data_IF_808935055221
#
_entry.id   IF_808935055221
#
_cell.length_a   1.000
_cell.length_b   1.000
_cell.length_c   1.000
_cell.angle_alpha   90.00
_cell.angle_beta   90.00
_cell.angle_gamma   90.00
#
_symmetry.space_group_name_H-M   'P 1'
#
loop_
_entity.id
_entity.type
_entity.pdbx_description
1 polymer ?
#
# COMPACT_ATOMS: atom_id res chain seq x y z
N UNK A 1 -37.87 0.69 11.47
CA UNK A 1 -37.00 0.32 12.29
C UNK A 1 -35.79 0.51 11.95
N UNK A 2 -34.80 1.56 12.68
CA UNK A 2 -34.31 2.22 11.98
C UNK A 2 -33.14 1.46 12.49
N UNK A 3 -32.14 1.14 10.98
CA UNK A 3 -30.44 0.88 11.56
C UNK A 3 -29.59 1.52 12.07
N UNK A 4 -28.81 1.40 12.49
CA UNK A 4 -27.84 1.81 13.52
C UNK A 4 -26.74 2.63 12.58
N UNK A 5 -27.01 3.47 12.28
CA UNK A 5 -25.46 3.92 11.14
C UNK A 5 -24.01 3.95 12.14
N UNK A 6 -23.29 3.37 11.66
CA UNK A 6 -21.61 3.11 12.10
C UNK A 6 -21.22 4.41 11.88
N UNK A 7 -21.22 4.46 13.25
CA UNK A 7 -20.53 6.27 13.65
C UNK A 7 -18.97 5.86 13.24
N UNK A 8 -18.58 6.34 12.44
CA UNK A 8 -17.36 6.07 12.07
C UNK A 8 -16.47 7.15 12.99
N UNK A 9 -15.56 6.32 13.75
CA UNK A 9 -14.52 7.03 14.40
C UNK A 9 -13.24 7.60 13.75
N UNK A 10 -14.54 8.86 14.19
CA UNK A 10 -13.37 10.40 13.64
C UNK A 10 -12.20 10.32 14.31
N UNK A 11 -12.44 10.06 15.36
CA UNK A 11 -10.91 10.38 16.25
C UNK A 11 -9.86 9.75 16.07
N UNK A 12 -10.06 8.13 15.63
CA UNK A 12 -9.13 7.26 15.54
C UNK A 12 -8.30 7.95 14.48
N UNK A 13 -8.45 8.80 13.11
CA UNK A 13 -8.27 9.17 11.96
C UNK A 13 -7.35 9.99 12.32
N UNK A 14 -7.87 10.73 13.22
CA UNK A 14 -7.06 12.48 13.70
C UNK A 14 -5.56 11.91 14.43
N UNK A 15 -5.91 10.82 15.54
CA UNK A 15 -4.25 10.80 15.90
C UNK A 15 -3.68 9.68 15.07
N UNK A 16 -3.66 9.27 13.75
CA UNK A 16 -2.71 8.39 13.13
C UNK A 16 -1.55 9.80 12.14
N UNK A 17 -3.10 10.79 11.62
CA UNK A 17 -2.36 11.66 11.17
C UNK A 17 -1.57 12.56 12.31
N UNK A 18 -1.75 12.84 13.33
CA UNK A 18 -1.31 13.49 14.61
C UNK A 18 0.61 13.33 14.52
N UNK A 19 0.76 11.34 15.01
CA UNK A 19 1.47 10.97 14.80
C UNK A 19 2.18 11.21 13.72
N UNK A 20 1.94 11.09 12.39
CA UNK A 20 2.67 10.91 11.24
C UNK A 20 3.82 12.54 11.52
N UNK A 21 2.96 13.26 11.04
CA UNK A 21 3.32 14.82 11.60
C UNK A 21 3.94 15.07 12.82
N UNK A 22 3.49 14.50 14.07
CA UNK A 22 4.81 14.66 14.75
C UNK A 22 5.61 14.05 14.67
N UNK A 23 6.13 12.83 14.40
CA UNK A 23 7.39 12.00 14.16
C UNK A 23 7.85 12.51 12.96
N UNK A 24 7.36 13.42 11.87
CA UNK A 24 8.11 13.95 10.28
C UNK A 24 8.66 15.55 11.29
N UNK A 25 7.80 15.98 11.98
CA UNK A 25 8.90 17.65 13.06
C UNK A 25 9.46 16.67 13.93
N UNK A 26 9.92 16.08 14.36
CA UNK A 26 10.81 15.44 15.06
C UNK A 26 11.79 15.09 14.83
N UNK A 27 11.98 14.47 13.54
CA UNK A 27 12.62 14.21 12.33
C UNK A 27 13.73 15.42 11.67
N UNK A 28 12.47 16.30 11.41
CA UNK A 28 13.23 17.08 10.76
C UNK A 28 13.91 18.35 11.95
N UNK A 29 13.29 18.48 13.02
CA UNK A 29 13.65 18.95 14.13
C UNK A 29 15.05 18.63 14.68
N UNK A 30 15.13 17.25 14.95
CA UNK A 30 16.51 16.51 15.02
C UNK A 30 17.57 16.67 14.07
N UNK A 31 17.12 16.59 12.91
CA UNK A 31 17.87 16.82 11.84
C UNK A 31 18.58 18.15 11.62
N UNK A 32 17.58 19.16 12.21
CA UNK A 32 18.04 20.69 11.97
C UNK A 32 19.20 21.08 13.26
N UNK A 33 18.23 20.34 14.12
CA UNK A 33 19.32 21.28 15.74
C UNK A 33 20.50 20.16 15.62
N UNK A 34 21.08 19.30 15.37
CA UNK A 34 22.23 18.60 14.96
C UNK A 34 22.72 19.20 13.68
N UNK A 35 22.29 19.73 12.63
CA UNK A 35 22.91 20.05 11.59
C UNK A 35 23.42 21.63 11.87
N UNK A 36 22.67 22.34 13.14
CA UNK A 36 23.11 23.71 13.25
C UNK A 36 24.07 23.71 14.56
N UNK A 37 24.49 22.46 15.17
CA UNK A 37 25.30 22.26 16.01
C UNK A 37 26.58 22.23 15.29
N UNK A 38 26.96 21.83 14.02
CA UNK A 38 27.98 21.71 13.20
C UNK A 38 28.70 22.36 12.75
N UNK A 39 28.13 23.61 13.06
CA UNK A 39 28.67 24.98 12.10
C UNK A 39 30.17 25.64 12.52
N UNK A 40 30.60 25.13 14.20
CA UNK A 40 31.46 25.78 15.13
C UNK A 40 32.25 24.80 15.21
N UNK A 41 33.00 24.20 14.39
CA UNK A 41 33.80 22.46 15.03
C UNK A 41 33.63 21.56 14.02
N UNK A 42 34.57 21.75 12.76
CA UNK A 42 34.28 20.79 12.07
C UNK A 42 35.62 19.74 11.88
N UNK A 43 36.60 19.45 12.59
CA UNK A 43 37.60 19.08 12.79
C UNK A 43 38.58 18.49 13.58
N UNK A 44 37.87 18.42 15.14
CA UNK A 44 38.62 17.30 16.06
C UNK A 44 37.45 16.33 16.71
N UNK A 45 36.87 15.89 16.26
CA UNK A 45 35.41 15.20 17.16
C UNK A 45 35.00 13.52 15.98
N UNK A 46 36.26 13.12 15.79
CA UNK A 46 35.64 12.19 14.78
C UNK A 46 34.53 11.02 15.44
N UNK A 47 34.95 10.58 16.86
CA UNK A 47 33.87 9.72 17.64
C UNK A 47 32.53 10.38 17.78
N UNK A 48 32.35 11.76 18.42
CA UNK A 48 31.53 12.48 18.78
C UNK A 48 30.94 12.81 17.55
N UNK A 49 30.90 12.75 16.61
CA UNK A 49 30.63 12.86 15.00
C UNK A 49 29.31 11.75 14.65
N UNK A 50 30.33 10.90 14.66
CA UNK A 50 29.80 9.57 14.86
C UNK A 50 28.98 9.25 15.33
N UNK A 51 29.20 9.06 16.72
CA UNK A 51 27.97 8.69 18.29
C UNK A 51 26.76 9.67 17.53
N UNK A 52 26.74 10.69 17.11
CA UNK A 52 25.40 11.43 17.21
C UNK A 52 24.87 11.03 15.91
N UNK A 53 25.52 11.05 14.82
CA UNK A 53 25.11 10.21 13.11
C UNK A 53 24.71 8.84 13.56
N UNK A 54 25.49 7.90 14.49
CA UNK A 54 24.47 6.44 14.78
C UNK A 54 22.68 6.80 15.91
N UNK A 55 23.03 8.07 16.52
CA UNK A 55 21.97 8.23 17.27
C UNK A 55 20.52 8.59 16.40
N UNK A 56 21.04 9.79 15.75
CA UNK A 56 19.82 10.10 14.28
C UNK A 56 19.71 8.99 13.68
N UNK A 57 20.77 8.36 13.09
CA UNK A 57 20.04 6.68 12.74
C UNK A 57 19.06 5.88 13.05
N UNK A 58 19.41 5.41 14.12
CA UNK A 58 18.71 4.73 15.31
C UNK A 58 17.58 5.41 15.63
N UNK A 59 17.13 6.74 16.21
CA UNK A 59 15.77 6.77 15.96
C UNK A 59 14.71 7.55 14.19
N UNK A 60 15.57 7.25 13.80
CA UNK A 60 14.60 6.92 12.06
C UNK A 60 14.27 5.64 12.10
N UNK A 61 15.06 4.50 12.51
CA UNK A 61 14.53 3.29 12.19
C UNK A 61 13.69 2.96 13.08
N UNK A 62 14.06 3.44 14.53
CA UNK A 62 13.09 3.38 15.50
C UNK A 62 11.12 3.97 14.88
N UNK A 63 11.34 5.17 14.42
CA UNK A 63 10.35 5.62 13.99
C UNK A 63 9.93 4.82 12.73
N UNK A 64 10.49 4.30 11.87
CA UNK A 64 10.22 3.28 10.87
C UNK A 64 10.05 2.00 11.17
N UNK A 65 10.57 1.36 12.48
CA UNK A 65 9.76 0.35 12.55
C UNK A 65 8.31 0.06 13.23
N UNK A 66 8.52 1.59 14.01
CA UNK A 66 6.93 1.92 14.51
C UNK A 66 6.11 2.13 13.51
N UNK A 67 5.98 2.54 12.82
CA UNK A 67 5.01 3.38 11.45
C UNK A 67 4.65 2.21 10.42
N UNK A 68 5.49 1.65 9.76
CA UNK A 68 5.74 0.76 9.35
C UNK A 68 4.27 -0.61 9.23
N UNK A 69 4.03 -1.41 10.35
CA UNK A 69 3.47 -1.97 11.09
C UNK A 69 2.03 -1.59 10.98
N UNK A 70 2.03 -0.27 11.38
CA UNK A 70 0.42 0.54 11.05
C UNK A 70 0.36 0.89 10.12
N UNK A 71 1.32 1.21 8.93
CA UNK A 71 0.41 1.44 7.40
C UNK A 71 0.17 0.13 6.77
N UNK A 72 0.61 -0.98 6.99
CA UNK A 72 0.81 -2.26 6.48
C UNK A 72 -0.38 -2.98 7.29
N UNK A 73 -0.34 -2.39 8.69
CA UNK A 73 -1.64 -3.81 9.29
C UNK A 73 -3.04 -3.35 8.67
N UNK A 74 -3.53 -2.69 8.16
CA UNK A 74 -4.76 -2.85 7.91
C UNK A 74 -5.07 -3.35 6.69
N UNK A 75 -3.63 -3.23 5.45
CA UNK A 75 -3.61 -4.12 4.45
C UNK A 75 -4.16 -5.78 4.93
N UNK A 76 -2.86 -5.94 5.84
CA UNK A 76 -3.05 -7.22 6.35
C UNK A 76 -4.08 -8.06 6.80
N UNK A 77 -4.99 -6.96 7.89
CA UNK A 77 -6.44 -7.47 7.97
C UNK A 77 -6.95 -7.33 7.32
N UNK A 78 -7.10 -6.64 6.10
CA UNK A 78 -7.97 -7.10 4.84
C UNK A 78 -7.54 -7.91 4.74
N UNK A 79 -6.65 -8.45 3.79
CA UNK A 79 -6.03 -9.66 3.73
C UNK A 79 -6.76 -11.05 4.40
N UNK A 80 -6.33 -10.67 5.66
CA UNK A 80 -6.42 -12.12 6.09
C UNK A 80 -8.54 -12.34 6.44
N UNK A 81 -9.02 -11.04 6.20
CA UNK A 81 -10.40 -11.49 6.40
C UNK A 81 -11.05 -11.61 5.00
N UNK A 82 -10.17 -11.68 4.02
CA UNK A 82 -10.71 -12.31 2.46
C UNK A 82 -10.39 -13.27 2.36
N UNK A 83 -9.13 -13.68 2.89
CA UNK A 83 -8.68 -15.35 3.02
C UNK A 83 -9.58 -16.21 4.17
N UNK A 84 -10.37 -15.68 5.35
CA UNK A 84 -11.09 -16.44 5.87
C UNK A 84 -12.63 -16.43 5.11
N UNK A 85 -12.80 -15.35 4.44
CA UNK A 85 -14.11 -15.15 3.67
C UNK A 85 -13.81 -16.28 2.34
N UNK A 86 -12.77 -16.80 2.05
CA UNK A 86 -12.36 -17.12 0.28
C UNK A 86 -11.59 -18.50 0.79
N UNK A 87 -12.13 -19.16 1.69
CA UNK A 87 -11.05 -20.22 1.59
C UNK A 87 -10.25 -20.92 0.92
N UNK A 88 -9.03 -21.47 0.50
CA UNK A 88 -8.55 -21.90 -0.64
C UNK A 88 -8.57 -21.15 -1.84
N UNK A 89 -9.01 -19.85 -1.99
CA UNK A 89 -8.65 -18.34 -2.68
C UNK A 89 -7.28 -18.19 -2.84
N UNK A 90 -6.83 -18.07 -3.42
CA UNK A 90 -5.45 -16.85 -3.58
C UNK A 90 -5.57 -15.66 -3.58
N UNK A 91 -5.18 -15.03 -2.43
CA UNK A 91 -5.07 -13.84 -1.83
C UNK A 91 -4.09 -12.57 -2.41
N UNK A 92 -4.10 -11.49 -3.23
CA UNK A 92 -2.89 -10.73 -3.80
C UNK A 92 -3.19 -9.46 -2.38
N UNK A 93 -2.42 -8.86 -1.98
CA UNK A 93 -2.61 -7.59 -0.90
C UNK A 93 -2.52 -6.63 -1.97
N UNK A 94 -2.55 -5.34 -1.70
CA UNK A 94 -1.98 -4.11 -2.45
C UNK A 94 -2.87 -2.88 -1.97
N UNK A 95 -2.23 -1.45 -2.48
CA UNK A 95 -3.40 -0.79 -2.91
C UNK A 95 -3.78 -0.29 -4.14
N UNK A 96 -4.93 0.38 -4.15
CA UNK A 96 -5.50 1.10 -5.45
C UNK A 96 -4.75 1.69 -5.55
N UNK A 97 -4.49 2.14 -7.24
CA UNK A 97 -4.08 3.00 -7.71
C UNK A 97 -4.88 4.50 -8.12
N UNK A 98 -4.41 5.60 -8.01
CA UNK A 98 -5.65 6.71 -8.22
C UNK A 98 -6.77 6.22 -9.79
N UNK A 99 -6.51 5.86 -10.03
CA UNK A 99 -7.01 5.33 -11.07
C UNK A 99 -7.91 4.45 -11.11
N UNK A 100 -8.27 3.24 -10.36
CA UNK A 100 -9.20 2.32 -9.75
C UNK A 100 -10.36 3.14 -9.54
N UNK A 101 -10.18 4.13 -8.65
CA UNK A 101 -11.49 4.62 -8.17
C UNK A 101 -12.21 5.37 -9.48
N UNK A 102 -11.65 5.67 -10.32
CA UNK A 102 -11.97 5.92 -11.88
C UNK A 102 -12.81 5.12 -12.51
N UNK A 103 -11.59 3.55 -12.94
CA UNK A 103 -12.29 3.10 -13.58
C UNK A 103 -13.67 1.80 -12.81
N UNK A 104 -14.14 2.38 -11.46
CA UNK A 104 -14.72 1.60 -10.37
C UNK A 104 -16.36 1.63 -11.46
N UNK A 105 -16.73 0.02 -11.54
CA UNK A 105 -17.72 -0.12 -11.94
C UNK A 105 -19.28 0.94 -11.67
N UNK A 106 -20.36 1.25 -12.22
CA UNK A 106 -21.33 2.29 -11.97
C UNK A 106 -21.82 1.38 -10.81
N UNK A 107 -22.37 2.12 -9.76
CA UNK A 107 -22.57 1.48 -8.71
C UNK A 107 -21.91 0.82 -7.33
N UNK A 108 -20.70 0.65 -7.78
CA UNK A 108 -19.60 0.07 -6.74
C UNK A 108 -19.64 1.54 -5.91
N UNK A 109 -19.36 1.08 -4.62
CA UNK A 109 -18.70 1.68 -3.38
C UNK A 109 -17.74 2.30 -3.60
N UNK A 110 -17.67 3.67 -3.58
CA UNK A 110 -16.23 4.65 -3.66
C UNK A 110 -15.66 4.75 -1.70
N UNK A 111 -16.64 4.11 -1.40
CA UNK A 111 -15.82 4.53 0.29
C UNK A 111 -14.56 3.92 0.75
N UNK A 112 -13.87 4.28 1.41
CA UNK A 112 -12.58 3.97 1.91
C UNK A 112 -11.60 3.88 0.52
N UNK A 113 -11.81 3.89 -1.12
CA UNK A 113 -11.39 4.40 -1.68
C UNK A 113 -10.03 5.74 -1.89
N UNK A 114 -9.08 5.85 -1.20
CA UNK A 114 -8.38 7.13 -1.41
C UNK A 114 -7.98 7.63 -2.42
N UNK A 115 -7.90 8.58 -2.71
CA UNK A 115 -6.89 9.19 -3.75
C UNK A 115 -5.24 9.36 -2.96
N UNK A 116 -4.64 8.56 -4.13
CA UNK A 116 -3.53 8.10 -3.89
C UNK A 116 -2.75 6.51 -2.99
N UNK A 117 -4.16 5.96 -3.14
CA UNK A 117 -4.21 4.57 -2.77
C UNK A 117 -4.72 3.86 -1.05
N UNK A 118 -5.89 3.30 -1.44
CA UNK A 118 -6.41 3.22 0.00
C UNK A 118 -5.85 1.00 -0.33
N UNK A 119 -5.96 0.57 1.11
CA UNK A 119 -5.74 -0.80 1.11
C UNK A 119 -6.63 -1.78 0.00
N UNK A 120 -6.00 -2.13 -1.16
CA UNK A 120 -7.16 -3.46 -1.55
C UNK A 120 -6.65 -4.31 -1.66
N UNK A 121 -7.58 -5.56 -1.51
CA UNK A 121 -7.53 -6.91 -1.73
C UNK A 121 -7.82 -7.43 -2.80
N UNK A 122 -7.52 -8.20 -3.65
CA UNK A 122 -7.81 -9.13 -4.60
C UNK A 122 -8.14 -10.55 -4.52
N UNK A 123 -8.69 -11.20 -4.61
CA UNK A 123 -9.32 -12.44 -4.07
C UNK A 123 -9.38 -13.15 -5.11
N UNK A 124 -8.49 -14.35 -6.10
CA UNK A 124 -8.44 -15.02 -7.11
C UNK A 124 -9.61 -16.10 -6.93
N UNK A 125 -10.38 -16.74 -7.65
CA UNK A 125 -11.50 -17.76 -7.45
C UNK A 125 -11.27 -18.07 -8.78
N UNK A 126 -11.39 -19.26 -9.29
CA UNK A 126 -11.30 -20.09 -10.45
C UNK A 126 -11.85 -19.73 -12.05
N UNK A 127 -13.74 -18.78 -11.04
CA UNK A 127 -14.02 -18.24 -12.43
C UNK A 127 -14.23 -16.88 -12.56
N UNK A 128 -13.58 -16.23 -11.00
CA UNK A 128 -13.77 -14.42 -10.87
C UNK A 128 -12.96 -14.23 -10.07
N UNK A 129 -12.32 -12.84 -10.51
CA UNK A 129 -11.32 -12.30 -9.59
C UNK A 129 -12.33 -11.12 -8.76
N UNK A 130 -12.19 -11.19 -7.32
CA UNK A 130 -12.69 -10.11 -6.86
C UNK A 130 -12.30 -8.86 -6.08
N UNK A 131 -12.61 -7.75 -6.30
CA UNK A 131 -11.89 -6.97 -5.44
C UNK A 131 -12.77 -6.71 -4.58
N UNK A 132 -11.77 -6.22 -3.60
CA UNK A 132 -11.93 -5.97 -1.72
C UNK A 132 -11.29 -4.34 -1.50
N UNK A 133 -12.14 -4.13 -0.84
CA UNK A 133 -11.55 -2.46 -0.21
C UNK A 133 -12.17 -2.60 1.20
N UNK A 134 -11.36 -1.29 2.14
CA UNK A 134 -11.50 -1.51 3.77
C UNK A 134 -12.93 -1.26 3.67
N UNK A 135 -13.75 -2.32 4.79
CA UNK A 135 -15.18 -2.13 5.27
C UNK A 135 -15.80 -2.74 4.42
N UNK A 136 -15.44 -3.22 3.10
CA UNK A 136 -16.30 -4.28 2.45
C UNK A 136 -16.49 -5.68 3.18
N UNK A 137 -17.98 -6.06 3.24
CA UNK A 137 -18.55 -7.24 3.69
C UNK A 137 -18.89 -8.00 2.53
N UNK A 138 -18.68 -7.89 1.25
CA UNK A 138 -18.74 -8.58 0.44
C UNK A 138 -17.41 -7.78 -0.96
N UNK A 139 -17.39 -8.70 -1.51
CA UNK A 139 -16.73 -8.45 -2.90
C UNK A 139 -17.03 -6.84 -3.31
N UNK A 140 -16.32 -6.07 -3.94
CA UNK A 140 -16.93 -4.42 -4.19
C UNK A 140 -17.43 -4.63 -5.60
N UNK A 141 -16.98 -5.41 -6.53
CA UNK A 141 -17.41 -5.98 -7.49
C UNK A 141 -16.03 -6.51 -7.97
N UNK A 142 -16.86 -7.70 -9.05
CA UNK A 142 -15.92 -8.81 -9.68
C UNK A 142 -15.57 -8.90 -10.88
N UNK A 143 -14.64 -9.58 -11.54
CA UNK A 143 -13.97 -9.27 -12.75
C UNK A 143 -13.98 -10.81 -13.36
N UNK A 144 -14.59 -11.15 -14.35
CA UNK A 144 -14.78 -12.81 -15.07
C UNK A 144 -13.46 -12.79 -15.33
N UNK A 145 -12.81 -13.99 -14.76
CA UNK A 145 -11.70 -14.29 -14.57
C UNK A 145 -11.06 -14.92 -16.04
N UNK A 146 -12.27 -15.99 -16.73
CA UNK A 146 -12.00 -16.44 -17.78
C UNK A 146 -11.80 -15.50 -19.64
N UNK A 147 -11.81 -14.49 -19.05
CA UNK A 147 -12.03 -13.07 -19.73
C UNK A 147 -10.74 -12.07 -19.65
N UNK A 148 -10.56 -11.93 -18.37
CA UNK A 148 -9.67 -10.97 -17.56
C UNK A 148 -8.52 -11.12 -18.72
N UNK A 149 -7.93 -9.71 -19.19
CA UNK A 149 -6.69 -9.26 -19.61
C UNK A 149 -5.99 -8.80 -18.64
N UNK A 150 -4.61 -9.37 -18.19
CA UNK A 150 -3.45 -8.88 -17.15
C UNK A 150 -2.74 -7.82 -17.92
N UNK A 151 -2.04 -6.87 -17.23
CA UNK A 151 -1.16 -6.21 -17.90
C UNK A 151 -0.46 -4.98 -16.70
N UNK A 152 0.97 -5.09 -17.31
CA UNK A 152 1.35 -4.22 -15.94
C UNK A 152 1.83 -2.55 -16.76
N UNK A 153 1.84 -1.71 -16.26
CA UNK A 153 2.08 -0.47 -16.22
C UNK A 153 2.76 0.23 -15.24
N UNK A 154 2.76 1.84 -15.76
CA UNK A 154 3.59 2.77 -13.89
C UNK A 154 2.13 3.31 -13.84
N UNK A 155 1.23 3.16 -13.09
CA UNK A 155 -0.04 3.91 -12.20
C UNK A 155 0.15 5.28 -11.14
N UNK A 156 -0.83 5.58 -11.07
CA UNK A 156 -0.55 7.25 -10.51
C UNK A 156 -1.08 6.79 -8.89
N UNK A 157 0.06 7.25 -8.37
CA UNK A 157 0.17 6.86 -6.76
C UNK A 157 -0.13 8.27 -6.10
N UNK A 158 -1.16 8.93 -5.62
CA UNK A 158 -0.90 10.22 -5.71
C UNK A 158 -0.45 11.25 -6.62
N UNK A 159 0.69 11.57 -6.02
CA UNK A 159 1.80 12.64 -6.84
C UNK A 159 2.68 11.81 -7.64
N UNK A 160 2.86 10.68 -6.86
CA UNK A 160 3.93 9.58 -7.51
C UNK A 160 3.71 9.00 -9.06
N UNK A 161 4.34 8.00 -9.59
CA UNK A 161 4.15 7.07 -10.53
C UNK A 161 4.76 6.07 -9.63
N UNK A 162 4.18 4.65 -9.69
CA UNK A 162 4.35 3.12 -9.26
C UNK A 162 4.18 2.14 -10.42
N UNK A 163 4.94 1.48 -10.33
CA UNK A 163 4.84 -0.11 -11.30
C UNK A 163 3.75 -1.15 -10.78
N UNK A 164 2.49 -0.90 -11.38
CA UNK A 164 1.30 -1.78 -10.85
C UNK A 164 0.98 -2.49 -11.87
N UNK A 165 -0.12 -3.44 -11.51
CA UNK A 165 -1.16 -4.36 -12.48
C UNK A 165 -2.12 -3.80 -12.44
N UNK A 166 -2.88 -3.86 -13.62
CA UNK A 166 -4.38 -3.73 -13.98
C UNK A 166 -4.74 -4.59 -15.07
N UNK A 167 -5.85 -5.21 -14.37
CA UNK A 167 -6.72 -6.32 -15.30
C UNK A 167 -8.02 -5.63 -15.54
N UNK A 168 -8.54 -6.61 -16.48
CA UNK A 168 -10.00 -5.93 -17.27
C UNK A 168 -10.45 -7.19 -17.75
N UNK A 169 -11.82 -7.43 -17.79
CA UNK A 169 -12.40 -8.45 -18.87
C UNK A 169 -13.22 -7.45 -19.93
N UNK A 170 -13.16 -6.66 -19.77
CA UNK A 170 -13.44 -5.82 -20.81
C UNK A 170 -14.93 -4.61 -20.53
N UNK A 171 -15.33 -5.33 -19.13
CA UNK A 171 -16.47 -5.00 -18.70
C UNK A 171 -16.36 -4.11 -17.16
N UNK A 172 -15.33 -4.68 -16.86
CA UNK A 172 -14.63 -4.02 -15.26
C UNK A 172 -13.35 -4.81 -15.24
N UNK A 173 -12.78 -3.41 -14.29
CA UNK A 173 -11.60 -3.14 -14.03
C UNK A 173 -11.24 -2.92 -13.08
N UNK A 174 -9.69 -3.43 -12.63
CA UNK A 174 -9.00 -3.18 -11.50
C UNK A 174 -7.46 -2.49 -11.57
N UNK A 175 -7.20 -1.38 -10.97
CA UNK A 175 -6.01 -1.06 -11.54
C UNK A 175 -4.86 -1.06 -9.65
N UNK A 176 -3.68 -1.47 -9.76
CA UNK A 176 -3.53 -1.86 -7.99
C UNK A 176 -2.40 -1.95 -8.27
N UNK A 177 -1.27 -1.29 -7.00
CA UNK A 177 0.05 -1.41 -6.85
C UNK A 177 -0.03 -2.67 -6.01
N UNK A 178 0.61 -3.86 -6.58
CA UNK A 178 0.72 -4.74 -5.62
C UNK A 178 1.89 -4.71 -4.07
N UNK A 179 1.44 -5.17 -2.90
CA UNK A 179 2.28 -5.52 -2.28
C UNK A 179 2.40 -6.95 -1.50
N UNK A 180 3.52 -7.32 -1.72
CA UNK A 180 4.06 -8.58 -0.99
C UNK A 180 5.06 -8.53 0.25
N UNK A 181 4.69 -8.63 1.51
CA UNK A 181 5.24 -8.20 2.82
C UNK A 181 6.81 -9.12 2.78
N UNK A 182 7.03 -10.24 1.64
CA UNK A 182 8.05 -10.95 1.87
C UNK A 182 8.92 -10.22 0.59
N UNK A 183 8.64 -9.52 0.14
CA UNK A 183 9.19 -8.40 -0.91
C UNK A 183 9.80 -7.46 -0.02
N UNK A 184 11.09 -7.04 -0.35
CA UNK A 184 11.10 -5.23 0.30
C UNK A 184 10.90 -4.39 -0.28
N UNK A 185 10.17 -3.61 0.61
CA UNK A 185 8.79 -1.95 0.10
C UNK A 185 10.60 -1.40 -1.10
N UNK A 186 11.33 -1.34 -1.14
CA UNK A 186 11.50 -0.86 -2.57
C UNK A 186 12.26 -1.17 -3.74
N UNK A 187 11.67 -3.05 -3.60
CA UNK A 187 11.58 -3.81 -4.75
C UNK A 187 10.09 -4.26 -5.56
N UNK A 188 9.78 -2.72 -6.41
CA UNK A 188 8.80 -2.65 -6.97
C UNK A 188 8.52 -3.90 -8.09
N UNK A 189 9.41 -4.43 -8.57
CA UNK A 189 9.70 -5.03 -9.96
C UNK A 189 9.16 -6.80 -9.29
N UNK A 190 9.95 -7.18 -7.98
CA UNK A 190 9.81 -8.42 -7.49
C UNK A 190 8.28 -8.27 -6.72
N UNK A 191 7.92 -7.41 -6.38
CA UNK A 191 6.39 -6.99 -5.71
C UNK A 191 5.20 -7.31 -6.86
N UNK A 192 5.44 -6.77 -8.35
CA UNK A 192 5.14 -6.95 -9.59
C UNK A 192 4.98 -8.55 -9.61
N UNK A 193 6.10 -8.84 -9.90
CA UNK A 193 6.38 -10.59 -10.26
C UNK A 193 5.98 -11.58 -9.73
N UNK A 194 5.54 -11.34 -8.43
CA UNK A 194 5.34 -11.88 -6.80
C UNK A 194 3.52 -11.66 -7.43
N UNK A 195 3.11 -10.79 -7.87
CA UNK A 195 1.64 -10.77 -7.92
C UNK A 195 1.70 -11.35 -9.60
N UNK A 196 1.65 -11.26 -10.41
CA UNK A 196 1.92 -11.91 -11.72
C UNK A 196 1.50 -13.21 -11.70
N UNK A 197 3.08 -14.25 -10.95
CA UNK A 197 2.84 -15.31 -10.51
C UNK A 197 1.48 -15.69 -9.79
N UNK A 198 0.91 -15.10 -8.90
CA UNK A 198 -0.07 -15.31 -8.47
C UNK A 198 -1.11 -15.10 -8.70
N UNK A 199 -1.37 -14.23 -10.04
CA UNK A 199 -2.21 -14.42 -11.01
C UNK A 199 -2.56 -16.16 -11.69
N UNK A 200 -1.33 -16.37 -12.14
CA UNK A 200 -0.74 -17.73 -13.37
C UNK A 200 -0.03 -16.72 -14.26
N UNK A 201 0.38 -15.50 -14.31
CA UNK A 201 1.30 -15.42 -15.07
C UNK A 201 2.24 -15.42 -15.46
N UNK A 202 3.18 -15.19 -16.61
CA UNK A 202 4.52 -15.67 -16.85
C UNK A 202 5.31 -13.94 -16.68
N UNK A 203 5.80 -13.86 -15.55
CA UNK A 203 6.41 -12.61 -15.46
C UNK A 203 7.16 -12.36 -16.45
N UNK A 204 7.90 -12.98 -17.43
CA UNK A 204 9.12 -12.28 -18.68
C UNK A 204 7.58 -11.62 -19.93
N UNK A 205 6.91 -12.64 -20.22
CA UNK A 205 6.29 -11.50 -21.11
C UNK A 205 5.76 -10.39 -20.79
N UNK A 206 5.46 -9.75 -19.29
CA UNK A 206 4.88 -8.39 -18.93
C UNK A 206 6.34 -7.53 -18.48
N UNK A 207 7.28 -8.20 -17.91
CA UNK A 207 8.57 -7.49 -17.95
C UNK A 207 9.51 -7.77 -19.14
N UNK A 208 9.11 -7.11 -20.13
CA UNK A 208 10.84 -6.42 -20.56
C UNK A 208 11.68 -6.20 -19.61
N UNK A 209 13.50 -7.24 -19.62
CA UNK A 209 14.46 -6.77 -19.16
C UNK A 209 14.86 -6.10 -19.96
N UNK A 210 15.19 -4.35 -20.03
CA UNK A 210 16.18 -3.88 -20.78
C UNK A 210 17.37 -3.80 -20.34
#
# INVERSE_FOLDING_TARGET
MSDPTPQLDVAKHRWRRRLLSGVAGVTLVVVVLVGSRDSDGVLDGGAEAAMTWAIVFAIVIAIVAVIMPILNGERRRLARRVSEARPGSMVISGNASADTKIDAPIGASRRGMRIGGGPLVIALLPQTIEVWSRGDAAPRWTIDRTKAEVAVGYQRNGKASALGIFISDGAQTVRFLPADDSVGMFNEVGRVESALRALGEDPERHLKRS
#
